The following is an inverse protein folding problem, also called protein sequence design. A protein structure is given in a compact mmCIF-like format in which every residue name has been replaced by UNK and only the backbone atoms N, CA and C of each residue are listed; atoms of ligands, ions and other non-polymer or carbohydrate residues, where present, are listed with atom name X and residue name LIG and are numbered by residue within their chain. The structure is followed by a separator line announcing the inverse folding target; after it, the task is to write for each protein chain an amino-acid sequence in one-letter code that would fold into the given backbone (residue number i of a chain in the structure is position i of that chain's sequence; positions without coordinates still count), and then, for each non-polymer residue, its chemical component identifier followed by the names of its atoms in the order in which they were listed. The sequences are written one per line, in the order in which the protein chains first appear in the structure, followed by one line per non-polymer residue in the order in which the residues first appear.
data_IF_333077767414
#
_entry.id   IF_333077767414
#
_cell.length_a   1.000
_cell.length_b   1.000
_cell.length_c   1.000
_cell.angle_alpha   90.00
_cell.angle_beta   90.00
_cell.angle_gamma   90.00
#
_symmetry.space_group_name_H-M   'P 1'
#
loop_
_entity.id
_entity.type
_entity.pdbx_description
1 polymer ?
#
# COMPACT_ATOMS: atom_id res chain seq x y z
N UNK A 1 17.13 -2.67 -1.63
CA UNK A 1 15.83 -3.20 -2.67
C UNK A 1 14.76 -2.75 -2.25
N UNK A 2 13.87 -1.86 -3.12
CA UNK A 2 12.08 -1.86 -2.41
C UNK A 2 11.54 -3.28 -3.10
N UNK A 3 11.14 -4.16 -2.48
CA UNK A 3 10.29 -5.58 -2.64
C UNK A 3 8.69 -4.74 -3.20
N UNK A 4 8.67 -3.35 -2.66
CA UNK A 4 6.92 -3.06 -3.15
C UNK A 4 7.37 -2.77 -4.65
N UNK A 5 8.58 -2.52 -5.43
CA UNK A 5 8.43 -2.37 -6.69
C UNK A 5 8.24 -3.52 -7.51
N UNK A 6 8.93 -4.20 -6.90
CA UNK A 6 8.34 -6.07 -8.09
C UNK A 6 6.77 -6.30 -7.54
N UNK A 7 6.27 -5.60 -6.92
CA UNK A 7 4.88 -5.83 -6.63
C UNK A 7 3.93 -5.39 -8.46
N UNK A 8 2.99 -6.25 -9.28
CA UNK A 8 2.59 -6.10 -10.11
C UNK A 8 0.99 -6.22 -9.72
N UNK A 9 0.33 -4.49 -9.98
CA UNK A 9 -0.70 -4.40 -9.90
C UNK A 9 -1.54 -4.30 -10.84
N UNK A 10 -2.85 -5.18 -10.73
CA UNK A 10 -3.29 -5.54 -12.03
C UNK A 10 -4.96 -4.36 -11.94
N UNK A 11 -5.57 -4.27 -13.07
CA UNK A 11 -6.93 -3.51 -13.10
C UNK A 11 -7.64 -4.17 -12.00
N UNK A 12 -7.91 -5.20 -11.88
CA UNK A 12 -8.90 -5.56 -11.35
C UNK A 12 -8.50 -5.50 -8.91
N UNK A 13 -7.60 -4.57 -8.95
CA UNK A 13 -6.82 -4.39 -7.94
C UNK A 13 -6.57 -5.70 -7.05
N UNK A 14 -5.60 -6.03 -8.01
CA UNK A 14 -4.76 -8.16 -7.74
C UNK A 14 -3.40 -7.45 -7.62
N UNK A 15 -3.01 -7.88 -6.77
CA UNK A 15 -1.24 -7.12 -6.04
C UNK A 15 -1.04 -8.69 -6.59
N UNK A 16 0.24 -8.68 -6.97
CA UNK A 16 1.00 -10.31 -7.45
C UNK A 16 2.58 -9.83 -7.28
N UNK A 17 2.75 -10.69 -6.00
CA UNK A 17 3.78 -10.89 -6.01
C UNK A 17 5.04 -11.80 -6.43
N UNK A 18 5.84 -11.67 -7.23
CA UNK A 18 6.50 -12.41 -8.22
C UNK A 18 7.40 -13.56 -7.36
N UNK A 19 7.79 -12.57 -6.37
CA UNK A 19 9.58 -13.26 -5.58
C UNK A 19 8.48 -14.45 -4.39
N UNK A 20 7.53 -14.27 -4.09
CA UNK A 20 6.84 -15.19 -2.91
C UNK A 20 5.85 -16.43 -3.96
N UNK A 21 5.43 -15.84 -4.74
CA UNK A 21 4.50 -16.40 -5.80
C UNK A 21 3.10 -15.89 -5.51
N UNK A 22 2.81 -15.27 -4.48
CA UNK A 22 1.37 -15.23 -3.93
C UNK A 22 0.60 -13.77 -4.50
N UNK A 23 -0.64 -13.77 -4.75
CA UNK A 23 -1.48 -12.85 -4.93
C UNK A 23 -2.14 -11.83 -3.82
N UNK A 24 -2.39 -11.00 -3.76
CA UNK A 24 -3.04 -10.31 -2.97
C UNK A 24 -4.22 -9.41 -3.29
N UNK A 25 -5.65 -9.82 -2.82
CA UNK A 25 -6.57 -9.00 -3.22
C UNK A 25 -6.53 -7.46 -2.30
N UNK A 26 -6.08 -6.27 -2.93
CA UNK A 26 -6.29 -5.43 -2.21
C UNK A 26 -7.61 -4.33 -2.71
N UNK A 27 -8.08 -3.90 -1.64
CA UNK A 27 -8.95 -2.86 -1.83
C UNK A 27 -8.58 -1.42 -2.57
N UNK A 28 -9.47 -0.50 -2.90
CA UNK A 28 -8.74 0.48 -3.65
C UNK A 28 -8.34 1.47 -3.20
N UNK A 29 -7.82 1.49 -1.98
CA UNK A 29 -7.50 2.59 -0.79
C UNK A 29 -5.97 1.92 -0.68
N UNK A 30 -5.54 0.54 -0.82
CA UNK A 30 -4.82 -0.43 -0.61
C UNK A 30 -4.02 -0.48 -2.17
N UNK A 31 -4.56 0.13 -2.80
CA UNK A 31 -3.84 0.51 -4.55
C UNK A 31 -3.47 1.28 -4.20
N UNK A 32 -4.21 2.53 -4.03
CA UNK A 32 -3.34 3.56 -4.22
C UNK A 32 -1.59 3.78 -2.93
N UNK A 33 -1.96 2.96 -1.76
CA UNK A 33 -0.93 3.31 -0.39
C UNK A 33 0.23 2.15 -1.19
N UNK A 34 -0.23 1.62 -2.18
CA UNK A 34 1.29 0.73 -3.12
C UNK A 34 1.50 1.59 -3.51
N UNK A 35 0.96 2.36 -4.50
CA UNK A 35 1.00 3.69 -5.85
C UNK A 35 2.56 4.43 -5.37
N UNK A 36 1.72 5.32 -4.25
CA UNK A 36 1.90 5.81 -3.76
C UNK A 36 4.10 5.95 -2.87
N UNK A 37 3.72 4.54 -2.03
CA UNK A 37 4.75 4.01 -1.78
C UNK A 37 6.07 3.69 -2.77
N UNK A 38 5.30 3.52 -3.85
CA UNK A 38 6.05 3.13 -5.78
C UNK A 38 6.62 4.55 -6.53
N UNK A 39 5.77 5.93 -5.67
CA UNK A 39 6.50 7.11 -6.32
C UNK A 39 7.20 7.40 -4.87
N UNK A 40 7.88 6.53 -3.97
CA UNK A 40 8.58 6.92 -2.86
C UNK A 40 8.21 8.16 -1.73
N UNK A 41 6.46 7.91 -1.92
CA UNK A 41 6.14 9.09 -0.85
C UNK A 41 6.20 8.56 0.29
N UNK A 42 6.55 9.63 1.40
CA UNK A 42 5.91 9.09 2.55
C UNK A 42 5.07 9.30 3.72
N UNK A 43 4.96 8.20 4.39
CA UNK A 43 3.78 7.63 5.31
C UNK A 43 2.53 9.02 5.42
N UNK A 44 3.49 9.98 5.89
CA UNK A 44 2.33 11.19 5.93
C UNK A 44 2.11 11.95 4.55
N UNK A 45 2.80 11.69 3.45
CA UNK A 45 2.24 12.63 2.76
C UNK A 45 0.72 11.43 1.68
N UNK A 46 0.89 10.42 2.32
CA UNK A 46 0.22 9.26 1.67
C UNK A 46 -0.94 9.05 2.20
N UNK A 47 -1.01 9.57 3.55
CA UNK A 47 -2.38 9.65 4.29
C UNK A 47 -2.40 11.70 3.97
N UNK A 48 -2.19 11.99 4.09
CA UNK A 48 -2.66 13.35 3.99
C UNK A 48 -3.17 13.25 1.98
N UNK A 49 -3.02 12.73 1.04
CA UNK A 49 -3.65 12.98 -0.23
C UNK A 49 -4.73 11.68 0.36
N UNK A 50 -4.90 10.94 0.95
CA UNK A 50 -5.55 9.38 1.29
C UNK A 50 -6.64 10.95 2.12
N UNK A 51 -6.29 10.95 2.94
CA UNK A 51 -7.35 12.16 3.56
C UNK A 51 -8.32 12.86 2.63
N UNK A 52 -7.28 13.52 2.30
CA UNK A 52 -8.23 14.51 1.19
C UNK A 52 -8.84 13.74 -0.14
N UNK A 53 -9.00 12.73 -0.25
CA UNK A 53 -9.21 11.89 -1.72
C UNK A 53 -10.62 11.12 -0.72
N UNK A 54 -10.66 10.49 0.28
CA UNK A 54 -11.49 10.05 1.11
C UNK A 54 -12.83 10.85 1.60
N UNK A 55 -12.19 11.41 1.97
CA UNK A 55 -12.57 12.61 3.44
C UNK A 55 -12.71 11.99 4.12
N UNK A 56 -11.63 11.18 4.89
CA UNK A 56 -11.92 10.60 6.23
C UNK A 56 -10.78 11.09 7.17
N UNK A 57 -11.00 10.99 8.34
CA UNK A 57 -9.66 11.58 9.31
C UNK A 57 -8.41 11.04 9.11
N UNK A 58 -7.41 12.02 9.07
CA UNK A 58 -5.99 11.39 8.87
C UNK A 58 -5.53 10.25 10.42
N UNK A 59 -6.61 10.74 10.96
CA UNK A 59 -6.11 9.74 12.48
C UNK A 59 -6.46 8.04 12.00
N UNK A 60 -7.46 8.47 11.53
CA UNK A 60 -8.18 6.51 11.09
C UNK A 60 -6.91 5.64 10.29
N UNK A 61 -7.13 6.81 9.24
CA UNK A 61 -6.01 6.10 8.04
C UNK A 61 -4.52 6.36 8.62
N UNK A 62 -4.31 6.76 9.47
CA UNK A 62 -2.64 6.97 10.14
C UNK A 62 -2.80 5.36 10.77
N UNK A 63 -4.12 4.99 11.25
CA UNK A 63 -3.54 3.57 11.76
C UNK A 63 -4.16 2.55 10.71
N UNK A 64 -4.94 2.51 9.75
CA UNK A 64 -5.45 1.29 8.71
C UNK A 64 -3.55 1.70 8.08
N UNK A 65 -2.95 3.05 7.46
CA UNK A 65 -1.68 3.11 6.92
C UNK A 65 -0.68 1.81 7.52
N UNK A 66 -0.90 2.09 8.54
CA UNK A 66 0.52 1.93 9.64
C UNK A 66 0.27 0.07 9.66
N UNK A 67 -1.01 -0.55 10.28
CA UNK A 67 -1.35 -1.79 10.03
C UNK A 67 -1.38 -2.55 8.46
N UNK A 68 -1.30 -1.66 7.78
CA UNK A 68 -1.24 -2.18 6.33
C UNK A 68 0.29 -2.13 5.60
N UNK A 69 0.99 -1.05 6.06
CA UNK A 69 2.48 -1.08 6.36
C UNK A 69 3.15 -2.22 6.96
N UNK A 70 2.53 -2.85 8.01
CA UNK A 70 3.28 -3.63 9.23
C UNK A 70 2.42 -5.13 8.32
N UNK A 71 1.25 -5.42 7.82
CA UNK A 71 0.87 -6.83 7.56
C UNK A 71 2.08 -6.86 5.75
N UNK A 72 2.47 -6.09 5.27
CA UNK A 72 3.71 -6.06 4.15
C UNK A 72 4.49 -6.17 4.65
N UNK A 73 5.12 -5.85 5.90
CA UNK A 73 6.27 -6.05 6.26
C UNK A 73 6.43 -7.70 6.73
N UNK A 74 4.92 -8.28 7.53
CA UNK A 74 4.76 -9.89 7.99
C UNK A 74 5.14 -9.97 6.64
N UNK A 75 4.56 -10.34 5.50
CA UNK A 75 4.82 -10.63 4.04
C UNK A 75 5.99 -10.44 3.43
N UNK A 76 6.97 -9.90 4.01
CA UNK A 76 8.39 -9.66 3.34
C UNK A 76 8.20 -8.67 2.18
N UNK A 77 6.77 -8.06 1.95
CA UNK A 77 6.57 -7.18 1.18
C UNK A 77 7.22 -5.80 0.82
N UNK A 78 7.59 -5.46 2.13
CA UNK A 78 8.47 -4.01 2.57
C UNK A 78 9.71 -4.92 3.88
N UNK A 79 10.89 -4.29 3.38
CA UNK A 79 11.81 -4.92 3.99
C UNK A 79 12.25 -3.09 5.10
#
# INVERSE_FOLDING_TARGET
MNTINQLVVDENNIVFYPMMGNSYQLNGTGKEIVTLLKQHKTKDEIIEELASKYEVPKRELFIDVSDFLSKLKIYGLLS
#
